data_IF_308768814943
#
_entry.id   IF_308768814943
#
_cell.length_a   1.000
_cell.length_b   1.000
_cell.length_c   1.000
_cell.angle_alpha   90.00
_cell.angle_beta   90.00
_cell.angle_gamma   90.00
#
_symmetry.space_group_name_H-M   'P 1'
#
loop_
_entity.id
_entity.type
_entity.pdbx_description
1 polymer ?
#
# COMPACT_ATOMS: atom_id res chain seq x y z
N UNK A 1 -18.59 -38.35 -20.58
CA UNK A 1 -18.09 -37.65 -18.82
C UNK A 1 -17.78 -36.21 -18.75
N UNK A 2 -18.88 -34.99 -18.11
CA UNK A 2 -19.11 -33.69 -17.95
C UNK A 2 -17.82 -33.44 -18.00
N UNK A 3 -17.42 -32.67 -19.34
CA UNK A 3 -15.91 -32.14 -19.72
C UNK A 3 -15.89 -30.65 -18.99
N UNK A 4 -17.00 -30.61 -17.70
CA UNK A 4 -16.75 -29.14 -16.72
C UNK A 4 -16.42 -29.61 -15.30
N UNK A 5 -16.04 -30.31 -14.63
CA UNK A 5 -15.54 -31.28 -13.54
C UNK A 5 -14.45 -31.98 -13.57
N UNK A 6 -13.03 -30.96 -13.20
CA UNK A 6 -11.63 -31.89 -13.04
C UNK A 6 -11.33 -31.82 -11.72
N UNK A 7 -11.93 -31.24 -10.73
CA UNK A 7 -11.50 -31.55 -8.99
C UNK A 7 -10.70 -32.58 -8.82
N UNK A 8 -10.00 -32.03 -7.92
CA UNK A 8 -8.87 -33.07 -7.13
C UNK A 8 -7.81 -33.66 -7.84
N UNK A 9 -7.94 -32.95 -9.54
CA UNK A 9 -6.87 -34.19 -10.32
C UNK A 9 -5.42 -33.70 -10.02
N UNK A 10 -4.39 -34.50 -10.55
CA UNK A 10 -3.13 -34.06 -10.18
C UNK A 10 -2.36 -33.99 -11.54
N UNK A 11 -2.17 -32.66 -11.75
CA UNK A 11 -1.40 -32.50 -12.88
C UNK A 11 0.18 -31.74 -12.61
N UNK A 12 1.11 -32.86 -12.38
CA UNK A 12 2.27 -32.61 -11.98
C UNK A 12 3.56 -32.90 -13.26
N UNK A 13 4.17 -31.84 -13.31
CA UNK A 13 5.24 -31.69 -14.40
C UNK A 13 4.23 -31.48 -15.90
N UNK A 14 3.12 -30.82 -15.72
CA UNK A 14 2.47 -30.84 -17.09
C UNK A 14 2.44 -29.68 -17.72
N UNK A 15 2.68 -29.90 -18.99
CA UNK A 15 2.95 -28.65 -20.19
C UNK A 15 1.34 -28.17 -20.68
N UNK A 16 0.61 -27.18 -19.72
CA UNK A 16 -1.21 -26.88 -19.97
C UNK A 16 -0.58 -25.37 -20.64
N UNK A 17 0.45 -24.76 -21.15
CA UNK A 17 0.10 -23.70 -21.45
C UNK A 17 -0.69 -23.24 -22.60
N UNK A 18 -1.62 -22.46 -22.07
CA UNK A 18 -3.11 -21.78 -23.00
C UNK A 18 -3.89 -22.74 -22.98
N UNK A 19 -3.74 -23.42 -21.90
CA UNK A 19 -5.35 -24.40 -21.82
C UNK A 19 -6.42 -23.63 -21.20
N UNK A 20 -7.15 -23.58 -21.72
CA UNK A 20 -8.93 -23.19 -21.22
C UNK A 20 -9.60 -23.79 -20.29
N UNK A 21 -9.24 -23.84 -18.86
CA UNK A 21 -10.09 -24.44 -18.01
C UNK A 21 -10.91 -22.86 -17.71
N UNK A 22 -11.50 -22.53 -18.52
CA UNK A 22 -12.23 -21.19 -17.90
C UNK A 22 -13.91 -21.70 -17.14
N UNK A 23 -14.46 -21.25 -15.92
CA UNK A 23 -15.78 -22.00 -15.49
C UNK A 23 -15.48 -22.90 -15.10
N UNK A 24 -14.30 -23.81 -14.85
CA UNK A 24 -14.29 -25.22 -14.75
C UNK A 24 -14.20 -25.43 -13.07
N UNK A 25 -14.51 -26.25 -12.88
CA UNK A 25 -14.61 -26.98 -11.56
C UNK A 25 -13.18 -27.43 -11.28
N UNK A 26 -12.06 -27.25 -10.67
CA UNK A 26 -10.79 -27.49 -10.31
C UNK A 26 -10.18 -27.27 -8.85
N UNK A 27 -11.62 -27.35 -7.68
CA UNK A 27 -11.48 -27.49 -6.54
C UNK A 27 -10.52 -28.74 -5.95
N UNK A 28 -9.46 -28.30 -5.42
CA UNK A 28 -8.69 -29.39 -4.67
C UNK A 28 -7.50 -29.80 -5.26
N UNK A 29 -7.50 -29.37 -6.68
CA UNK A 29 -6.51 -29.85 -7.83
C UNK A 29 -5.04 -29.21 -7.02
N UNK A 30 -4.20 -30.12 -7.64
CA UNK A 30 -2.82 -30.12 -7.78
C UNK A 30 -2.23 -29.63 -8.89
N UNK A 31 -1.45 -28.81 -9.34
CA UNK A 31 -0.50 -28.31 -10.02
C UNK A 31 1.30 -28.22 -9.61
N UNK A 32 2.01 -29.09 -9.17
CA UNK A 32 2.86 -29.17 -8.73
C UNK A 32 4.01 -29.04 -10.03
N UNK A 33 5.07 -28.07 -10.25
CA UNK A 33 6.36 -27.87 -11.07
C UNK A 33 5.75 -27.98 -12.34
N UNK A 34 4.13 -27.63 -12.82
CA UNK A 34 3.65 -27.66 -14.56
C UNK A 34 3.70 -26.31 -14.90
N UNK A 35 4.19 -25.86 -16.39
CA UNK A 35 4.07 -25.16 -16.81
C UNK A 35 2.42 -24.29 -17.54
N UNK A 36 1.93 -23.41 -17.05
CA UNK A 36 0.96 -23.03 -16.96
C UNK A 36 0.69 -21.75 -17.12
N UNK A 37 1.74 -21.11 -18.10
CA UNK A 37 2.05 -19.93 -19.03
C UNK A 37 0.42 -20.00 -19.89
N UNK A 38 0.07 -18.58 -19.63
CA UNK A 38 -0.93 -18.02 -20.62
C UNK A 38 -2.62 -19.15 -20.01
N UNK A 39 -2.38 -19.44 -19.27
CA UNK A 39 -3.62 -20.68 -18.91
C UNK A 39 -5.21 -20.23 -18.55
N UNK A 40 -6.32 -20.14 -19.36
CA UNK A 40 -7.09 -19.58 -19.08
C UNK A 40 -7.86 -19.82 -18.01
N UNK A 41 -8.07 -19.41 -16.87
CA UNK A 41 -9.05 -19.79 -15.56
C UNK A 41 -10.02 -19.03 -15.15
N UNK A 42 -10.29 -18.31 -15.79
CA UNK A 42 -11.55 -17.18 -15.93
C UNK A 42 -12.52 -17.80 -14.98
N UNK A 43 -13.34 -17.28 -13.94
CA UNK A 43 -14.60 -18.03 -13.52
C UNK A 43 -14.39 -19.18 -13.09
N UNK A 44 -13.17 -20.02 -13.12
CA UNK A 44 -13.29 -21.16 -12.46
C UNK A 44 -13.19 -20.95 -10.80
N UNK A 45 -13.64 -22.23 -10.60
CA UNK A 45 -13.55 -22.87 -8.82
C UNK A 45 -12.07 -23.51 -8.53
N UNK A 46 -11.11 -22.30 -7.76
CA UNK A 46 -9.83 -23.06 -7.90
C UNK A 46 -9.42 -23.19 -5.98
N UNK A 47 -10.62 -23.19 -5.38
CA UNK A 47 -10.85 -23.52 -3.93
C UNK A 47 -9.96 -24.30 -3.48
N UNK A 48 -8.97 -24.42 -2.09
CA UNK A 48 -8.29 -25.33 -1.97
C UNK A 48 -7.52 -25.99 -2.84
N UNK A 49 -7.12 -25.79 -4.27
CA UNK A 49 -6.08 -26.12 -5.34
C UNK A 49 -4.69 -25.92 -4.76
N UNK A 50 -3.61 -26.49 -5.50
CA UNK A 50 -2.32 -26.55 -4.80
C UNK A 50 -1.77 -26.35 -6.13
N UNK A 51 -0.84 -24.83 -6.83
CA UNK A 51 -0.10 -24.37 -7.57
C UNK A 51 1.47 -24.56 -7.03
N UNK A 52 2.12 -25.16 -6.61
CA UNK A 52 3.42 -25.32 -6.11
C UNK A 52 4.50 -25.00 -6.79
N UNK A 53 5.67 -24.04 -7.07
CA UNK A 53 6.58 -24.02 -8.08
C UNK A 53 6.25 -23.98 -9.43
N UNK A 54 5.29 -23.59 -9.45
CA UNK A 54 4.46 -23.28 -11.07
C UNK A 54 4.77 -22.27 -11.67
N UNK A 55 4.68 -22.33 -13.44
CA UNK A 55 4.76 -21.17 -13.98
C UNK A 55 3.19 -20.44 -14.55
N UNK A 56 2.71 -19.61 -14.05
CA UNK A 56 1.74 -18.53 -13.88
C UNK A 56 1.59 -17.79 -14.74
N UNK A 57 2.63 -17.34 -15.22
CA UNK A 57 3.02 -16.43 -16.33
C UNK A 57 1.64 -15.91 -17.03
N UNK A 58 1.42 -14.49 -17.36
CA UNK A 58 0.46 -14.37 -18.07
C UNK A 58 -0.95 -15.18 -18.02
N UNK A 59 -1.50 -15.63 -16.71
CA UNK A 59 -2.53 -16.24 -16.31
C UNK A 59 -3.46 -15.70 -16.23
N UNK A 60 -4.67 -15.93 -16.82
CA UNK A 60 -6.41 -14.90 -16.60
C UNK A 60 -6.85 -15.97 -15.38
N UNK A 61 -6.45 -15.64 -14.06
CA UNK A 61 -7.81 -15.70 -12.79
C UNK A 61 -9.12 -14.81 -12.61
N UNK A 62 -9.50 -13.59 -13.56
CA UNK A 62 -10.66 -13.39 -13.40
C UNK A 62 -11.73 -13.91 -13.09
N UNK A 63 -12.35 -13.58 -12.24
CA UNK A 63 -13.82 -13.66 -11.49
C UNK A 63 -13.57 -14.90 -11.04
N UNK A 64 -12.73 -15.65 -10.75
CA UNK A 64 -12.36 -17.16 -9.76
C UNK A 64 -12.49 -16.95 -8.55
N UNK A 65 -13.12 -18.20 -8.11
CA UNK A 65 -12.60 -18.22 -6.83
C UNK A 65 -11.20 -19.53 -6.10
N UNK A 66 -10.43 -18.81 -5.64
CA UNK A 66 -8.97 -19.42 -5.12
C UNK A 66 -9.49 -19.36 -3.98
N UNK A 67 -9.99 -19.35 -2.74
CA UNK A 67 -9.78 -19.19 -1.17
C UNK A 67 -8.94 -20.56 -1.30
N UNK A 68 -7.81 -19.82 -0.13
CA UNK A 68 -7.73 -21.37 0.37
C UNK A 68 -6.32 -22.21 -0.46
N UNK A 69 -6.74 -21.34 -1.57
CA UNK A 69 -4.99 -21.93 -2.41
C UNK A 69 -3.70 -21.53 -1.93
N UNK A 70 -2.88 -22.98 -2.97
CA UNK A 70 -1.44 -22.39 -2.39
C UNK A 70 -0.88 -22.27 -3.80
N UNK A 71 0.20 -20.64 -3.78
CA UNK A 71 0.80 -20.87 -4.49
C UNK A 71 2.10 -21.06 -3.97
N UNK A 72 2.75 -20.86 -3.61
CA UNK A 72 4.10 -21.36 -2.90
C UNK A 72 5.19 -21.54 -4.02
N UNK A 73 5.91 -20.58 -4.09
CA UNK A 73 7.67 -20.08 -4.56
C UNK A 73 6.52 -20.19 -6.48
N UNK A 74 5.82 -19.72 -7.09
CA UNK A 74 5.47 -19.80 -8.08
C UNK A 74 5.55 -18.61 -9.20
N UNK A 75 5.46 -18.62 -10.14
CA UNK A 75 5.69 -17.18 -11.15
C UNK A 75 4.44 -16.78 -11.42
N UNK A 76 4.22 -15.68 -11.20
CA UNK A 76 2.39 -15.31 -11.17
C UNK A 76 2.69 -13.53 -11.98
N UNK A 77 3.78 -13.42 -12.66
CA UNK A 77 4.13 -12.22 -13.36
C UNK A 77 2.84 -12.06 -14.96
N UNK A 78 2.46 -10.79 -14.82
CA UNK A 78 1.76 -9.85 -16.03
C UNK A 78 0.26 -11.10 -15.68
N UNK A 79 -0.08 -11.89 -14.65
CA UNK A 79 -1.52 -12.42 -14.06
C UNK A 79 -2.58 -11.59 -13.97
N UNK A 80 -3.87 -11.96 -14.00
CA UNK A 80 -4.95 -11.43 -14.28
C UNK A 80 -6.12 -11.95 -12.94
N UNK A 81 -5.73 -11.02 -11.90
CA UNK A 81 -6.71 -11.63 -10.67
C UNK A 81 -7.86 -10.76 -10.47
N UNK A 82 -8.45 -9.99 -11.76
CA UNK A 82 -9.63 -8.33 -11.33
C UNK A 82 -10.67 -9.70 -10.60
N UNK A 83 -10.94 -8.65 -9.91
CA UNK A 83 -12.49 -9.16 -9.01
C UNK A 83 -12.51 -10.72 -8.40
N UNK A 84 -11.15 -11.12 -8.34
CA UNK A 84 -10.98 -12.53 -7.53
C UNK A 84 -10.99 -12.76 -6.56
N UNK A 85 -11.67 -13.69 -5.55
CA UNK A 85 -11.79 -14.19 -4.43
C UNK A 85 -10.46 -14.86 -4.05
N UNK A 86 -9.62 -14.22 -2.73
CA UNK A 86 -7.77 -14.97 -2.55
C UNK A 86 -8.60 -15.11 -0.81
N UNK A 87 -9.48 -15.12 -0.19
CA UNK A 87 -9.44 -15.53 1.21
C UNK A 87 -8.75 -16.34 1.30
N UNK A 88 -7.81 -16.18 2.27
CA UNK A 88 -6.58 -16.82 3.00
C UNK A 88 -5.53 -17.96 1.88
N UNK A 89 -5.88 -17.37 0.83
CA UNK A 89 -4.98 -17.78 -0.12
C UNK A 89 -3.18 -17.75 0.06
N UNK A 90 -2.32 -18.41 0.19
CA UNK A 90 -0.99 -18.64 0.18
C UNK A 90 -0.47 -18.40 -1.06
N UNK A 91 0.46 -16.95 -0.73
CA UNK A 91 1.63 -16.33 -1.62
C UNK A 91 3.12 -16.84 -1.48
N UNK A 92 3.41 -17.42 -0.61
CA UNK A 92 4.72 -17.39 0.05
C UNK A 92 5.74 -17.47 -0.96
N UNK A 93 6.48 -16.31 -1.19
CA UNK A 93 7.78 -16.21 -2.36
C UNK A 93 6.77 -16.05 -3.69
N UNK A 94 5.86 -15.84 -4.11
CA UNK A 94 5.67 -15.38 -4.83
C UNK A 94 5.86 -14.09 -5.71
N UNK A 95 6.44 -14.04 -7.36
CA UNK A 95 7.00 -12.51 -7.85
C UNK A 95 5.02 -12.43 -8.62
N UNK A 96 5.25 -11.19 -8.43
CA UNK A 96 3.53 -10.87 -9.14
C UNK A 96 4.08 -9.49 -9.83
N UNK A 97 5.17 -9.46 -10.52
CA UNK A 97 5.42 -8.36 -11.31
C UNK A 97 4.68 -7.87 -12.53
N UNK A 98 3.73 -6.86 -12.74
CA UNK A 98 3.03 -6.35 -13.56
C UNK A 98 1.33 -7.17 -13.75
N UNK A 99 1.26 -7.91 -12.24
CA UNK A 99 -0.17 -8.58 -11.96
C UNK A 99 -1.13 -7.33 -11.46
N UNK A 100 -2.14 -7.93 -12.06
CA UNK A 100 -3.55 -6.75 -11.44
C UNK A 100 -4.23 -7.31 -10.86
N UNK A 101 -5.06 -6.91 -9.89
CA UNK A 101 -5.79 -7.20 -8.74
C UNK A 101 -7.11 -6.50 -8.33
N UNK A 102 -7.10 -5.55 -9.38
CA UNK A 102 -8.55 -4.98 -9.47
C UNK A 102 -9.86 -5.42 -8.62
N UNK A 103 -10.23 -4.68 -7.91
CA UNK A 103 -11.79 -5.01 -6.89
C UNK A 103 -11.61 -6.51 -6.67
N UNK A 104 -10.59 -7.27 -6.31
CA UNK A 104 -10.13 -8.52 -5.97
C UNK A 104 -10.25 -8.19 -3.89
N UNK A 105 -10.49 -9.22 -3.66
CA UNK A 105 -10.38 -9.73 -2.28
C UNK A 105 -9.44 -10.16 -1.34
N UNK A 106 -8.73 -9.75 -0.55
CA UNK A 106 -7.48 -10.29 0.13
C UNK A 106 -7.52 -10.52 1.12
N UNK A 107 -8.35 -10.94 1.95
CA UNK A 107 -8.63 -11.37 3.18
C UNK A 107 -7.90 -12.31 3.75
N UNK A 108 -7.17 -12.66 4.87
CA UNK A 108 -5.89 -13.89 5.74
C UNK A 108 -5.14 -13.88 4.42
N UNK A 109 -4.55 -13.37 3.52
CA UNK A 109 -3.89 -13.69 2.60
C UNK A 109 -2.01 -13.71 3.19
N UNK A 110 -1.67 -14.65 2.68
CA UNK A 110 -0.05 -14.92 2.92
C UNK A 110 0.72 -14.47 1.61
N UNK A 111 1.22 -13.30 2.42
CA UNK A 111 1.78 -12.44 1.44
C UNK A 111 3.51 -12.84 1.91
N UNK A 112 4.29 -13.78 2.85
CA UNK A 112 5.54 -13.28 2.95
C UNK A 112 6.33 -13.18 2.05
N UNK A 113 7.45 -12.69 2.03
CA UNK A 113 8.52 -12.54 0.80
C UNK A 113 8.11 -12.79 -0.83
N UNK A 114 6.94 -12.28 -1.01
CA UNK A 114 6.47 -11.78 -2.40
C UNK A 114 7.43 -10.90 -3.00
N UNK A 115 7.39 -10.49 -4.36
CA UNK A 115 7.55 -9.31 -4.85
C UNK A 115 6.22 -8.56 -5.30
N UNK A 116 6.29 -7.63 -5.11
CA UNK A 116 5.34 -6.69 -5.53
C UNK A 116 6.15 -5.55 -6.31
N UNK A 117 5.93 -5.16 -7.79
CA UNK A 117 6.71 -4.23 -8.54
C UNK A 117 5.48 -4.05 -9.57
N UNK A 118 5.18 -3.27 -9.60
CA UNK A 118 4.32 -2.57 -10.93
C UNK A 118 2.87 -3.12 -10.64
N UNK A 119 2.24 -3.49 -9.48
CA UNK A 119 1.27 -4.64 -9.41
C UNK A 119 -0.20 -3.62 -9.00
N UNK A 120 -1.14 -4.09 -9.85
CA UNK A 120 -2.19 -2.89 -9.90
C UNK A 120 -3.25 -3.16 -8.79
N UNK A 121 -3.54 -2.20 -7.62
CA UNK A 121 -4.67 -3.28 -6.58
C UNK A 121 -5.79 -2.21 -6.53
N UNK A 122 -5.72 -1.59 -7.65
CA UNK A 122 -7.03 -0.27 -7.71
C UNK A 122 -8.29 -1.07 -7.52
N UNK A 123 -9.35 -0.47 -6.48
CA UNK A 123 -10.41 -0.70 -5.55
C UNK A 123 -10.58 -2.41 -4.93
N UNK A 124 -8.91 -2.89 -4.47
CA UNK A 124 -8.84 -4.08 -3.98
C UNK A 124 -9.11 -3.56 -2.13
N UNK A 125 -9.63 -5.33 -1.95
CA UNK A 125 -10.12 -5.16 -0.41
C UNK A 125 -8.92 -6.00 0.55
N UNK A 126 -8.13 -5.69 1.32
CA UNK A 126 -7.66 -6.05 2.11
C UNK A 126 -7.91 -6.40 3.96
N UNK A 127 -8.20 -7.40 4.47
CA UNK A 127 -8.63 -7.35 5.65
C UNK A 127 -7.62 -8.20 6.13
N UNK A 128 -6.95 -8.14 7.41
CA UNK A 128 -5.75 -8.99 8.20
C UNK A 128 -4.90 -9.22 7.74
N UNK A 129 -4.45 -8.05 7.24
CA UNK A 129 -2.87 -8.73 5.98
C UNK A 129 -2.06 -8.25 6.62
N UNK A 130 -0.89 -8.91 6.77
CA UNK A 130 0.72 -8.50 7.14
C UNK A 130 1.54 -9.05 6.29
N UNK A 131 2.52 -7.84 6.18
CA UNK A 131 3.50 -7.59 5.24
C UNK A 131 4.67 -6.91 5.89
N UNK A 132 5.49 -7.87 6.70
CA UNK A 132 6.75 -7.82 7.36
C UNK A 132 8.28 -7.89 6.67
N UNK A 133 9.00 -6.73 6.61
CA UNK A 133 10.53 -6.72 6.14
C UNK A 133 11.70 -6.68 6.89
N UNK A 134 11.52 -6.82 8.31
CA UNK A 134 12.58 -6.41 9.66
C UNK A 134 13.60 -7.01 9.16
N UNK A 135 13.89 -7.77 8.30
CA UNK A 135 15.28 -8.33 7.91
C UNK A 135 16.42 -7.21 7.11
N UNK A 136 15.50 -5.86 6.42
CA UNK A 136 16.27 -4.96 6.18
C UNK A 136 16.06 -3.91 6.13
N UNK A 137 15.70 -3.58 7.41
CA UNK A 137 15.97 -2.11 8.11
C UNK A 137 16.99 -1.36 7.95
N UNK A 138 18.17 -1.96 7.01
CA UNK A 138 19.23 -1.12 6.66
C UNK A 138 19.76 -0.75 5.12
N UNK A 139 18.97 -2.02 4.19
CA UNK A 139 18.96 -1.36 2.59
C UNK A 139 17.59 -1.04 2.56
N UNK A 140 17.66 0.50 2.27
CA UNK A 140 16.98 1.45 1.19
C UNK A 140 16.58 0.77 -0.26
N UNK A 141 17.50 -0.17 -0.67
CA UNK A 141 17.71 -0.28 -2.32
C UNK A 141 17.03 -1.19 -2.40
N UNK A 142 15.91 -1.97 -1.30
CA UNK A 142 15.08 -3.19 -2.02
C UNK A 142 14.18 -2.92 -2.78
N UNK A 143 13.93 -3.14 -3.82
CA UNK A 143 13.21 -3.02 -5.41
C UNK A 143 11.55 -3.80 -4.54
N UNK A 144 11.46 -4.43 -3.67
CA UNK A 144 10.83 -5.55 -3.89
C UNK A 144 9.22 -5.20 -3.80
N UNK A 145 8.77 -3.78 -3.87
CA UNK A 145 7.30 -3.04 -3.79
C UNK A 145 7.39 -1.88 -4.26
N UNK A 146 8.13 -1.71 -5.41
CA UNK A 146 8.06 -0.26 -6.89
C UNK A 146 7.07 0.07 -6.93
N UNK A 147 6.41 0.76 -7.56
CA UNK A 147 5.41 1.61 -8.35
C UNK A 147 4.08 0.78 -8.08
N UNK A 148 4.04 0.82 -6.39
CA UNK A 148 2.89 -0.49 -6.39
C UNK A 148 1.22 0.94 -6.67
N UNK A 149 0.09 0.06 -7.38
CA UNK A 149 -0.86 1.17 -7.10
C UNK A 149 -2.37 0.70 -6.28
N UNK A 150 -2.26 1.17 -5.29
CA UNK A 150 -3.65 0.96 -4.41
C UNK A 150 -4.65 1.94 -4.38
N UNK A 151 -4.57 2.79 -5.73
CA UNK A 151 -5.83 3.76 -5.63
C UNK A 151 -7.22 2.93 -5.44
N UNK A 152 -7.71 4.22 -4.72
CA UNK A 152 -8.91 3.64 -4.09
C UNK A 152 -9.41 2.13 -3.13
N UNK A 153 -7.94 1.67 -2.66
CA UNK A 153 -7.99 0.36 -2.16
C UNK A 153 -8.34 0.63 -0.66
N UNK A 154 -9.06 -0.84 0.31
CA UNK A 154 -9.74 -0.27 1.53
C UNK A 154 -8.57 -1.26 2.04
N UNK A 155 -7.83 -0.42 3.13
CA UNK A 155 -7.38 -1.31 4.06
C UNK A 155 -8.47 -1.46 5.03
N UNK A 156 -8.23 -3.10 5.93
CA UNK A 156 -9.01 -3.09 7.01
C UNK A 156 -8.00 -4.13 7.83
N UNK A 157 -7.30 -3.58 9.46
CA UNK A 157 -6.79 -4.43 10.12
C UNK A 157 -5.15 -4.75 8.85
N UNK A 158 -4.31 -3.57 8.81
CA UNK A 158 -3.47 -3.79 7.67
C UNK A 158 -2.16 -3.42 8.16
N UNK A 159 -0.95 -4.27 8.26
CA UNK A 159 0.37 -3.72 8.72
C UNK A 159 1.29 -4.03 7.26
N UNK A 160 1.65 -3.07 7.00
CA UNK A 160 2.68 -3.08 5.75
C UNK A 160 4.03 -2.49 6.12
N UNK A 161 4.85 -2.91 6.89
CA UNK A 161 6.05 -2.39 7.88
C UNK A 161 7.65 -2.56 7.31
N UNK A 162 8.40 -1.61 7.25
CA UNK A 162 9.70 -2.21 6.72
C UNK A 162 9.54 -2.52 5.31
N UNK A 163 9.07 -2.26 4.59
CA UNK A 163 9.00 -2.27 2.79
C UNK A 163 10.06 -1.18 2.04
N UNK A 164 10.10 -1.08 0.85
CA UNK A 164 10.82 0.17 0.06
C UNK A 164 8.94 0.32 -1.01
N UNK A 165 8.21 1.12 -0.34
CA UNK A 165 7.02 1.47 -1.78
C UNK A 165 7.30 2.45 -2.14
N UNK A 166 8.88 2.96 -2.86
CA UNK A 166 8.85 3.98 -3.71
C UNK A 166 8.10 4.36 -5.04
N UNK A 167 7.57 5.68 -5.00
CA UNK A 167 6.71 5.51 -6.18
C UNK A 167 5.33 4.77 -5.96
N UNK A 168 4.76 4.54 -4.63
CA UNK A 168 3.43 3.97 -4.87
C UNK A 168 2.10 5.09 -4.68
N UNK A 169 0.97 4.64 -5.07
CA UNK A 169 -0.06 5.60 -5.31
C UNK A 169 -1.17 5.07 -4.24
N UNK A 170 -1.53 5.55 -3.32
CA UNK A 170 -2.20 5.16 -2.55
C UNK A 170 -3.47 6.67 -2.65
N UNK A 171 -3.22 6.98 -4.00
CA UNK A 171 -4.62 8.31 -4.03
C UNK A 171 -6.26 7.97 -3.46
N UNK A 172 -7.11 8.33 -2.53
CA UNK A 172 -8.08 8.02 -2.80
C UNK A 172 -8.23 6.55 -1.72
N UNK A 173 -7.38 5.86 -1.24
CA UNK A 173 -7.52 4.65 0.06
C UNK A 173 -7.89 4.87 0.91
N UNK A 174 -8.46 4.02 1.74
CA UNK A 174 -9.21 4.11 3.21
C UNK A 174 -7.80 3.30 3.88
N UNK A 175 -7.21 4.17 4.59
CA UNK A 175 -5.70 3.51 5.15
C UNK A 175 -6.18 3.55 7.31
N UNK A 176 -7.46 4.02 7.14
CA UNK A 176 -7.72 3.72 8.79
C UNK A 176 -7.13 3.20 9.64
N UNK A 177 -6.06 3.41 10.33
CA UNK A 177 -5.26 2.43 11.74
C UNK A 177 -4.29 1.31 11.05
N UNK A 178 -3.41 1.66 9.80
CA UNK A 178 -2.99 1.07 8.87
C UNK A 178 -1.08 1.07 9.70
N UNK A 179 -0.19 0.32 9.90
CA UNK A 179 1.14 0.46 10.05
C UNK A 179 1.55 0.09 8.75
N UNK A 180 2.82 1.44 8.90
CA UNK A 180 3.67 1.98 7.65
C UNK A 180 4.48 2.14 7.87
N UNK A 181 5.13 1.31 9.21
CA UNK A 181 6.55 2.04 10.05
C UNK A 181 7.48 1.27 9.17
N UNK A 182 8.69 2.47 9.68
CA UNK A 182 10.36 2.24 8.51
C UNK A 182 9.81 1.78 7.19
N UNK A 183 9.39 2.57 6.37
CA UNK A 183 8.59 2.16 4.91
C UNK A 183 9.18 3.95 4.36
N UNK A 184 9.67 2.85 2.57
CA UNK A 184 10.67 4.03 2.09
C UNK A 184 9.30 4.54 0.90
N UNK A 185 8.27 5.35 1.49
CA UNK A 185 7.55 6.01 0.59
C UNK A 185 7.80 7.45 -0.13
N UNK A 186 9.58 7.62 -0.52
CA UNK A 186 9.80 8.64 -1.13
C UNK A 186 8.85 8.74 -2.74
N UNK A 187 8.12 9.68 -2.83
CA UNK A 187 7.62 10.06 -4.16
C UNK A 187 6.30 9.60 -4.09
N UNK A 188 5.54 8.63 -3.04
CA UNK A 188 4.31 7.96 -2.89
C UNK A 188 3.27 8.93 -3.06
N UNK A 189 2.01 9.06 -3.47
CA UNK A 189 0.69 9.63 -3.19
C UNK A 189 0.04 9.04 -2.41
N UNK A 190 -0.82 10.30 -1.80
CA UNK A 190 -1.82 9.80 -0.35
C UNK A 190 -3.02 10.78 -0.84
N UNK A 191 -3.18 11.06 -2.03
CA UNK A 191 -4.06 12.44 -2.64
C UNK A 191 -5.27 11.88 -2.16
N UNK A 192 -6.32 12.83 -1.62
CA UNK A 192 -7.83 12.50 -1.16
C UNK A 192 -8.07 11.06 -0.31
N UNK A 193 -7.05 10.82 0.11
CA UNK A 193 -6.81 9.19 0.71
C UNK A 193 -7.10 9.81 2.60
N UNK A 194 -8.02 8.74 2.94
CA UNK A 194 -8.33 9.03 4.68
C UNK A 194 -7.39 7.97 5.36
N UNK A 195 -6.53 8.46 6.35
CA UNK A 195 -5.06 8.10 7.02
C UNK A 195 -5.57 8.56 8.44
N UNK A 196 -6.65 8.08 8.94
CA UNK A 196 -6.75 7.84 10.77
C UNK A 196 -5.76 7.46 11.07
N UNK A 197 -5.93 7.75 12.27
CA UNK A 197 -4.49 6.54 13.32
C UNK A 197 -3.62 5.78 12.32
N UNK A 198 -2.99 6.70 11.29
CA UNK A 198 -1.93 5.52 10.78
C UNK A 198 -0.27 5.88 11.26
N UNK A 199 -0.14 4.90 10.88
CA UNK A 199 1.62 4.67 11.66
C UNK A 199 2.53 4.90 10.77
N UNK A 200 2.91 5.77 10.80
CA UNK A 200 4.04 5.92 9.83
C UNK A 200 5.81 6.77 10.23
N UNK A 201 5.52 5.97 11.32
CA UNK A 201 6.94 6.43 12.39
C UNK A 201 8.30 6.05 11.66
N UNK A 202 9.23 6.37 11.63
CA UNK A 202 10.28 6.30 11.04
C UNK A 202 10.58 6.02 9.80
N UNK A 203 9.17 6.23 8.66
CA UNK A 203 8.95 5.96 7.44
C UNK A 203 9.95 7.59 6.46
N UNK A 204 10.65 7.09 5.03
CA UNK A 204 10.51 8.12 4.27
C UNK A 204 9.60 8.63 3.41
N UNK A 205 9.40 9.82 3.76
CA UNK A 205 8.26 10.48 2.95
C UNK A 205 8.75 11.48 1.86
N UNK A 206 10.39 12.07 1.78
CA UNK A 206 10.45 12.92 0.88
C UNK A 206 10.05 12.95 -0.55
N UNK A 207 9.65 13.81 -0.95
CA UNK A 207 8.74 14.33 -2.07
C UNK A 207 7.48 13.53 -2.40
N UNK A 208 6.71 13.15 -1.35
CA UNK A 208 5.76 12.23 -1.37
C UNK A 208 4.50 13.74 -1.48
N UNK A 209 3.01 13.11 -1.72
CA UNK A 209 1.80 14.06 -1.64
C UNK A 209 0.83 13.79 -0.99
N UNK A 210 0.13 14.46 -0.04
CA UNK A 210 -0.94 14.30 0.47
C UNK A 210 -2.19 15.20 0.50
N UNK A 211 -2.13 15.69 -0.52
CA UNK A 211 -3.07 16.35 -0.75
C UNK A 211 -4.67 16.28 -0.99
N UNK A 212 -5.14 17.20 0.18
CA UNK A 212 -7.04 17.27 0.69
C UNK A 212 -6.45 15.78 0.77
N UNK A 213 -6.13 15.43 1.62
CA UNK A 213 -5.87 14.38 2.79
C UNK A 213 -6.18 14.41 3.96
N UNK A 214 -6.97 13.40 4.65
CA UNK A 214 -7.34 13.29 6.47
C UNK A 214 -6.33 12.97 7.20
N UNK A 215 -5.62 13.72 7.92
CA UNK A 215 -4.22 12.97 8.59
C UNK A 215 -4.73 13.29 10.30
N UNK A 216 -5.95 12.46 10.34
CA UNK A 216 -5.91 12.82 12.22
C UNK A 216 -5.32 11.58 12.77
N UNK A 217 -5.21 12.06 13.98
CA UNK A 217 -3.97 11.02 15.01
C UNK A 217 -2.80 10.27 14.29
N UNK A 218 -2.41 11.03 13.18
CA UNK A 218 -1.57 10.14 12.31
C UNK A 218 0.02 10.41 12.89
N UNK A 219 0.73 9.01 13.38
CA UNK A 219 2.35 8.95 13.69
C UNK A 219 3.39 9.44 13.01
N UNK A 220 3.93 10.46 12.97
CA UNK A 220 4.81 10.87 11.89
C UNK A 220 6.23 10.90 12.73
N UNK A 221 6.34 9.97 13.89
CA UNK A 221 7.65 10.05 14.50
C UNK A 221 8.68 9.45 14.27
N UNK A 222 10.14 10.63 14.31
CA UNK A 222 11.30 10.32 13.53
C UNK A 222 11.14 9.98 11.58
N UNK A 223 10.22 10.35 11.28
CA UNK A 223 9.72 9.97 9.63
C UNK A 223 10.29 11.37 9.20
N UNK A 224 10.89 11.61 7.75
CA UNK A 224 11.40 12.52 6.66
C UNK A 224 10.47 12.88 5.80
N UNK A 225 9.72 14.09 6.10
CA UNK A 225 9.04 14.72 5.89
C UNK A 225 9.72 16.08 4.99
N UNK A 226 10.61 15.85 4.39
CA UNK A 226 11.27 17.33 3.72
C UNK A 226 10.76 17.04 2.50
N UNK A 227 10.29 18.23 1.62
CA UNK A 227 9.39 18.28 0.24
C UNK A 227 8.20 17.86 0.44
N UNK A 228 7.26 17.41 1.43
CA UNK A 228 6.14 16.30 1.22
C UNK A 228 4.97 17.53 0.95
N UNK A 229 4.54 17.51 0.39
CA UNK A 229 2.99 18.57 -0.15
C UNK A 229 1.81 17.84 0.25
N UNK A 230 1.50 18.41 1.94
CA UNK A 230 0.37 18.71 2.21
C UNK A 230 -0.90 19.79 2.15
N UNK A 231 -0.72 20.42 0.71
CA UNK A 231 -1.80 21.25 0.08
C UNK A 231 -3.16 20.50 0.88
N UNK A 232 -3.99 22.02 1.54
CA UNK A 232 -5.35 21.35 1.08
C UNK A 232 -5.69 20.14 2.10
N UNK A 233 -4.69 19.13 3.06
CA UNK A 233 -4.94 18.19 3.81
C UNK A 233 -5.64 18.98 5.06
N UNK A 234 -6.37 18.19 5.82
CA UNK A 234 -6.72 18.03 7.27
C UNK A 234 -5.87 17.13 8.30
N UNK A 235 -5.18 18.18 8.71
CA UNK A 235 -4.27 17.71 9.70
C UNK A 235 -4.51 18.24 11.34
N UNK A 236 -5.32 16.66 12.22
CA UNK A 236 -5.92 17.02 13.37
C UNK A 236 -4.88 15.72 14.53
N UNK A 237 -4.48 16.70 15.23
CA UNK A 237 -4.16 15.91 16.69
C UNK A 237 -2.57 15.51 16.61
N UNK A 238 -1.79 16.10 15.78
CA UNK A 238 -0.45 15.65 15.25
C UNK A 238 0.55 15.97 16.11
N UNK A 239 1.49 15.45 16.61
CA UNK A 239 3.09 15.74 17.28
C UNK A 239 3.66 15.78 15.83
N UNK A 240 4.38 16.83 15.21
CA UNK A 240 5.23 17.24 14.89
C UNK A 240 6.74 18.11 15.04
N UNK A 241 6.45 17.54 16.54
CA UNK A 241 7.68 18.41 17.65
C UNK A 241 8.94 17.36 16.44
N UNK A 242 10.30 17.98 16.78
CA UNK A 242 11.66 17.94 16.26
C UNK A 242 11.53 17.37 14.87
N UNK A 243 10.50 17.36 13.98
CA UNK A 243 10.71 16.91 12.58
C UNK A 243 11.04 17.91 12.11
N UNK A 244 12.30 17.49 10.48
CA UNK A 244 12.08 18.04 9.83
C UNK A 244 11.32 18.32 8.36
N UNK A 245 11.00 19.40 8.29
CA UNK A 245 9.42 20.00 7.45
C UNK A 245 10.07 21.01 6.54
N UNK A 246 11.44 20.85 6.30
CA UNK A 246 12.02 21.98 5.32
C UNK A 246 11.42 21.96 3.73
N UNK A 247 11.10 23.20 3.25
CA UNK A 247 10.25 23.10 1.81
C UNK A 247 8.86 22.41 1.97
N UNK A 248 8.48 21.63 3.41
CA UNK A 248 7.02 21.18 3.04
C UNK A 248 6.13 21.93 2.43
N UNK A 249 5.02 21.71 2.30
CA UNK A 249 3.83 22.56 1.44
C UNK A 249 2.96 22.27 2.67
N UNK A 250 1.86 23.27 3.33
CA UNK A 250 0.97 23.20 3.96
C UNK A 250 -0.23 24.28 3.31
N UNK A 251 -0.01 24.87 1.95
CA UNK A 251 -0.90 25.81 1.19
C UNK A 251 -2.15 24.79 1.68
N UNK A 252 -3.16 26.37 1.95
CA UNK A 252 -4.63 26.14 2.41
C UNK A 252 -4.95 24.86 3.26
N UNK A 253 -3.82 24.35 4.01
CA UNK A 253 -3.72 23.06 5.02
C UNK A 253 -4.52 23.43 6.45
N UNK A 254 -5.40 22.56 6.82
CA UNK A 254 -5.98 22.61 8.10
C UNK A 254 -5.27 21.97 9.16
N UNK A 255 -4.96 22.74 10.19
CA UNK A 255 -3.58 22.05 11.29
C UNK A 255 -4.46 22.18 12.30
N UNK A 256 -4.83 21.28 13.41
CA UNK A 256 -5.86 21.46 14.45
C UNK A 256 -4.85 21.16 15.83
N UNK A 257 -4.92 21.59 16.66
CA UNK A 257 -4.04 20.68 17.68
C UNK A 257 -2.69 20.29 17.20
N UNK A 258 -2.25 20.69 16.30
CA UNK A 258 -0.34 20.34 15.67
C UNK A 258 0.67 21.23 16.71
N UNK A 259 1.53 19.91 17.08
CA UNK A 259 2.61 20.50 17.67
C UNK A 259 4.01 20.74 16.66
N UNK A 260 4.12 21.43 16.56
CA UNK A 260 5.16 22.16 15.79
C UNK A 260 6.63 22.45 16.40
N UNK A 261 6.54 22.46 17.72
CA UNK A 261 7.77 22.66 18.36
C UNK A 261 8.99 22.10 18.13
N UNK A 262 10.07 23.15 18.20
CA UNK A 262 11.12 22.46 17.78
C UNK A 262 11.49 22.38 16.18
N UNK A 263 10.30 22.10 15.55
CA UNK A 263 10.30 21.80 14.10
C UNK A 263 11.49 22.48 13.38
N UNK A 264 11.68 21.84 12.21
CA UNK A 264 12.45 22.99 11.29
C UNK A 264 11.64 23.08 9.69
N UNK A 265 10.80 24.35 9.76
CA UNK A 265 9.86 25.06 8.79
C UNK A 265 10.75 25.55 8.09
N UNK A 266 12.01 25.32 7.68
CA UNK A 266 12.87 26.37 6.66
C UNK A 266 12.10 26.52 5.26
N UNK A 267 11.86 27.66 5.27
CA UNK A 267 10.96 27.70 3.52
C UNK A 267 9.99 26.77 3.34
N UNK A 268 8.67 26.75 4.41
CA UNK A 268 7.57 25.92 4.33
C UNK A 268 6.56 26.96 3.37
N UNK A 269 5.83 26.57 3.05
CA UNK A 269 4.85 27.38 2.03
C UNK A 269 3.83 27.18 3.20
N UNK A 270 3.32 28.09 3.42
CA UNK A 270 1.74 28.54 4.46
C UNK A 270 0.87 28.98 3.70
N UNK A 271 1.03 29.48 2.94
CA UNK A 271 -0.19 30.59 1.91
C UNK A 271 -1.71 29.57 2.25
N UNK A 272 -2.28 30.49 2.68
CA UNK A 272 -3.96 30.26 3.37
C UNK A 272 -3.78 29.11 4.37
N UNK A 273 -2.74 28.95 4.66
CA UNK A 273 -3.00 27.31 5.73
C UNK A 273 -3.65 28.21 7.32
N UNK A 274 -4.63 27.56 7.99
CA UNK A 274 -5.47 27.33 9.05
C UNK A 274 -4.87 27.18 10.37
N UNK A 275 -4.24 27.46 11.19
CA UNK A 275 -3.36 26.81 12.62
C UNK A 275 -4.64 27.67 13.75
N UNK A 276 -4.83 26.09 14.64
CA UNK A 276 -5.72 26.14 15.57
C UNK A 276 -5.61 25.54 16.65
N UNK A 277 -5.24 26.45 17.46
CA UNK A 277 -4.20 25.89 18.70
C UNK A 277 -2.79 24.80 18.16
N UNK A 278 -2.25 25.41 17.33
CA UNK A 278 -0.66 25.16 16.97
C UNK A 278 0.40 25.61 18.16
N UNK A 279 1.12 24.92 18.18
CA UNK A 279 1.85 25.04 18.83
C UNK A 279 3.16 25.13 18.18
N UNK A 280 4.36 26.58 18.21
CA UNK A 280 5.41 26.66 17.01
C UNK A 280 6.58 26.97 18.32
N UNK A 281 6.77 26.56 19.58
CA UNK A 281 8.10 26.87 20.60
C UNK A 281 9.23 26.60 19.94
N UNK A 282 10.34 27.56 19.85
CA UNK A 282 11.48 27.73 18.87
C UNK A 282 11.45 27.06 17.73
N UNK A 283 10.52 26.52 17.01
CA UNK A 283 10.51 26.41 15.68
C UNK A 283 11.37 27.26 14.89
N UNK A 284 11.76 26.62 14.10
CA UNK A 284 12.79 27.24 12.12
C UNK A 284 12.13 27.84 11.69
N UNK A 285 11.59 29.57 11.73
CA UNK A 285 10.63 29.62 11.05
C UNK A 285 11.28 30.81 9.81
N UNK A 286 12.67 30.58 9.47
CA UNK A 286 13.25 31.27 8.50
C UNK A 286 12.74 30.91 7.11
N UNK A 287 12.63 32.34 6.35
CA UNK A 287 11.65 32.83 5.17
C UNK A 287 10.02 32.25 5.27
N UNK A 288 9.78 32.29 6.29
CA UNK A 288 8.22 32.03 6.45
C UNK A 288 7.49 33.28 6.31
N UNK A 289 6.62 33.02 5.21
CA UNK A 289 5.64 34.59 4.83
C UNK A 289 4.14 34.22 5.84
N UNK A 290 3.94 34.71 7.29
CA UNK A 290 2.45 34.42 7.77
C UNK A 290 1.64 35.36 7.53
N UNK A 291 1.85 36.29 6.72
CA UNK A 291 0.89 37.44 6.38
C UNK A 291 -0.48 37.11 5.99
N UNK A 292 -0.65 35.38 4.99
CA UNK A 292 -1.55 34.89 4.47
C UNK A 292 -2.06 33.63 5.53
N UNK A 293 -1.66 33.12 6.74
CA UNK A 293 -2.05 32.47 7.59
C UNK A 293 -3.02 32.60 8.57
N UNK A 294 -3.97 32.10 8.65
CA UNK A 294 -5.09 31.85 9.52
C UNK A 294 -4.30 31.83 10.70
N UNK A 295 -4.52 32.37 12.24
CA UNK A 295 -4.07 31.95 13.17
C UNK A 295 -5.30 32.48 14.06
N UNK A 296 -5.63 30.96 14.95
CA UNK A 296 -6.80 30.74 15.68
C UNK A 296 -6.39 30.09 17.17
N UNK A 297 -6.50 30.94 18.33
CA UNK A 297 -6.06 30.16 19.66
C UNK A 297 -4.50 29.88 19.53
N UNK A 298 -3.59 30.25 18.85
CA UNK A 298 -2.46 29.69 17.94
C UNK A 298 -1.47 30.55 19.20
N UNK A 299 -0.61 29.85 19.67
CA UNK A 299 0.57 30.50 20.67
C UNK A 299 1.71 30.91 19.61
N UNK A 300 2.03 31.95 19.75
CA UNK A 300 3.35 32.05 18.88
C UNK A 300 4.43 32.62 20.25
N UNK A 301 4.74 31.90 20.91
CA UNK A 301 5.39 31.85 21.89
C UNK A 301 6.80 31.57 21.18
N UNK A 302 7.53 33.07 20.55
CA UNK A 302 8.69 33.23 19.91
C UNK A 302 10.27 33.54 21.23
N UNK A 303 10.20 32.18 21.61
CA UNK A 303 11.32 32.08 22.58
C UNK A 303 12.12 31.37 22.05
#
# INVERSE_FOLDING_TARGET
MDNNNINKTELKKKNLTGVNFSEKNLQGSVFLKSNLNKINLSRANLDFSIFKKTNLKEANLEDSNIKEANFLKSNLNDSNFINTNLIKTNFVKVNFTDAKFNKSSLTDVNLKKVRLTKVNFTDAKFNNVEINNKKFLFSFLNENFVKVNFTKANFKEVKINYLGLLNSNFNKSILDKVSLDHCNLKKSLFNEARLNDVNLSSSNLVYSSFIKSNLKDINFNKSNLKFVDFSEANLKNINLSYTNLAYVNFKNARLENVDLSYANLAKANLEGAEFKSVKLKSANLNKIDFSKVKLIDTNLEFN
#
